data_IF_681326895715
#
_entry.id   IF_681326895715
#
_cell.length_a   1.000
_cell.length_b   1.000
_cell.length_c   1.000
_cell.angle_alpha   90.00
_cell.angle_beta   90.00
_cell.angle_gamma   90.00
#
_symmetry.space_group_name_H-M   'P 1'
#
loop_
_entity.id
_entity.type
_entity.pdbx_description
1 polymer ?
#
# COMPACT_ATOMS: atom_id res chain seq x y z
N UNK A 1 -33.40 -46.45 65.37
CA UNK A 1 -34.22 -45.30 64.46
C UNK A 1 -32.76 -45.00 64.15
N UNK A 2 -31.53 -45.54 63.26
CA UNK A 2 -31.56 -44.69 62.21
C UNK A 2 -32.22 -43.34 61.56
N UNK A 3 -30.89 -42.61 60.85
CA UNK A 3 -31.25 -41.84 59.92
C UNK A 3 -29.53 -41.31 59.44
N UNK A 4 -29.25 -41.93 57.94
CA UNK A 4 -28.04 -41.72 57.25
C UNK A 4 -28.71 -40.22 56.97
N UNK A 5 -28.24 -39.04 57.12
CA UNK A 5 -27.62 -38.23 56.15
C UNK A 5 -26.84 -38.63 54.89
N UNK A 6 -27.79 -38.45 53.83
CA UNK A 6 -26.51 -38.69 52.46
C UNK A 6 -26.52 -36.92 52.15
N UNK A 7 -24.99 -36.64 52.28
CA UNK A 7 -24.60 -35.81 52.00
C UNK A 7 -24.40 -35.35 50.37
N UNK A 8 -24.83 -34.94 49.51
CA UNK A 8 -25.21 -34.87 47.78
C UNK A 8 -23.82 -33.50 47.70
N UNK A 9 -22.75 -34.33 47.46
CA UNK A 9 -21.84 -32.68 47.15
C UNK A 9 -21.91 -32.76 45.21
N UNK A 10 -22.84 -31.23 44.73
CA UNK A 10 -22.70 -31.10 43.69
C UNK A 10 -21.36 -30.50 43.05
N UNK A 11 -21.32 -31.29 42.06
CA UNK A 11 -20.08 -31.39 41.04
C UNK A 11 -20.14 -29.98 39.97
N UNK A 12 -20.76 -28.61 40.39
CA UNK A 12 -20.61 -27.71 39.24
C UNK A 12 -19.18 -28.01 37.82
N UNK A 13 -19.63 -28.32 37.17
CA UNK A 13 -18.52 -28.70 35.94
C UNK A 13 -18.79 -27.25 35.07
N UNK A 14 -17.91 -26.21 35.88
CA UNK A 14 -17.92 -24.93 34.66
C UNK A 14 -17.41 -25.31 33.31
N UNK A 15 -17.90 -25.38 32.38
CA UNK A 15 -18.16 -25.14 31.41
C UNK A 15 -17.43 -23.28 30.61
N UNK A 16 -16.13 -23.00 31.22
CA UNK A 16 -15.39 -22.04 30.53
C UNK A 16 -15.92 -21.90 28.93
N UNK A 17 -16.49 -21.44 28.37
CA UNK A 17 -16.62 -21.05 26.88
C UNK A 17 -15.11 -20.64 26.55
N UNK A 18 -14.42 -20.91 26.55
CA UNK A 18 -13.28 -20.31 25.77
C UNK A 18 -13.56 -19.75 24.56
N UNK A 19 -13.87 -18.16 24.41
CA UNK A 19 -14.05 -17.11 23.13
C UNK A 19 -12.87 -16.96 22.53
N UNK A 20 -12.25 -17.70 21.81
CA UNK A 20 -10.61 -17.13 21.18
C UNK A 20 -11.21 -15.55 20.11
N UNK A 21 -10.94 -14.92 21.07
CA UNK A 21 -11.38 -13.43 20.07
C UNK A 21 -9.54 -13.66 19.28
N UNK A 22 -9.94 -13.60 18.29
CA UNK A 22 -8.84 -13.49 17.37
C UNK A 22 -8.28 -11.96 17.70
N UNK A 23 -6.99 -12.38 18.04
CA UNK A 23 -6.23 -10.85 18.22
C UNK A 23 -6.25 -10.07 16.41
N UNK A 24 -6.94 -9.80 16.29
CA UNK A 24 -7.03 -8.64 14.84
C UNK A 24 -5.65 -7.71 14.86
N UNK A 25 -5.62 -7.19 16.23
CA UNK A 25 -4.26 -6.54 15.99
C UNK A 25 -2.61 -7.23 14.78
N UNK A 26 -2.50 -8.21 15.07
CA UNK A 26 -1.61 -8.82 14.54
C UNK A 26 -1.66 -9.05 13.03
N UNK A 27 -2.82 -9.94 12.39
CA UNK A 27 -2.87 -9.50 11.13
C UNK A 27 -2.97 -8.23 10.51
N UNK A 28 -3.53 -7.50 10.97
CA UNK A 28 -3.43 -5.89 10.76
C UNK A 28 -1.84 -5.24 10.56
N UNK A 29 -1.22 -5.12 11.82
CA UNK A 29 0.61 -5.29 11.37
C UNK A 29 1.00 -5.72 10.40
N UNK A 30 0.86 -6.95 9.95
CA UNK A 30 1.45 -7.94 8.90
C UNK A 30 1.15 -7.06 7.88
N UNK A 31 -0.25 -6.99 7.52
CA UNK A 31 -0.28 -6.39 6.36
C UNK A 31 0.06 -4.96 6.28
N UNK A 32 -0.03 -4.07 6.78
CA UNK A 32 0.89 -2.71 7.16
C UNK A 32 2.05 -2.42 6.77
N UNK A 33 2.98 -3.64 7.93
CA UNK A 33 4.33 -3.75 7.20
C UNK A 33 4.71 -4.39 6.21
N UNK A 34 4.45 -5.45 5.77
CA UNK A 34 4.03 -5.78 3.76
C UNK A 34 4.08 -4.62 2.83
N UNK A 35 2.96 -3.91 3.04
CA UNK A 35 2.42 -2.45 2.36
C UNK A 35 3.90 -1.71 2.42
N UNK A 36 4.39 -1.43 3.63
CA UNK A 36 5.10 -0.83 4.14
C UNK A 36 6.40 -1.25 2.90
N UNK A 37 7.12 -2.39 3.26
CA UNK A 37 8.26 -3.30 2.79
C UNK A 37 8.67 -3.28 1.32
N UNK A 38 7.03 -3.18 0.87
CA UNK A 38 6.82 -2.97 -0.70
C UNK A 38 6.96 -1.42 -1.54
N UNK A 39 6.84 -0.61 -0.81
CA UNK A 39 6.73 0.74 -1.02
C UNK A 39 8.54 1.41 -0.67
N UNK A 40 8.94 0.84 0.40
CA UNK A 40 10.20 0.86 0.87
C UNK A 40 11.60 0.19 -0.30
N UNK A 41 11.04 -1.40 -1.02
CA UNK A 41 11.48 -1.80 -1.78
C UNK A 41 11.63 -0.80 -3.50
N UNK A 42 10.43 -0.81 -3.64
CA UNK A 42 10.33 0.12 -4.98
C UNK A 42 11.03 1.16 -4.48
N UNK A 43 11.29 2.60 -4.07
CA UNK A 43 11.89 3.27 -3.47
C UNK A 43 13.70 2.82 -3.67
N UNK A 44 13.94 2.23 -2.96
CA UNK A 44 15.27 1.39 -2.75
C UNK A 44 15.99 0.76 -4.46
N UNK A 45 15.13 0.07 -4.80
CA UNK A 45 15.32 -0.32 -6.55
C UNK A 45 15.25 1.07 -7.27
N UNK A 46 14.57 2.23 -7.19
CA UNK A 46 14.53 3.59 -7.87
C UNK A 46 15.99 4.01 -7.41
N UNK A 47 15.96 4.49 -6.37
CA UNK A 47 17.67 4.87 -5.91
C UNK A 47 18.56 4.13 -6.55
N UNK A 48 18.94 2.76 -6.64
CA UNK A 48 20.06 2.13 -7.13
C UNK A 48 20.13 2.22 -8.75
N UNK A 49 19.25 2.78 -8.99
CA UNK A 49 19.46 3.01 -10.46
C UNK A 49 18.88 4.50 -11.23
N UNK A 50 18.65 5.42 -10.13
CA UNK A 50 18.54 6.53 -10.48
C UNK A 50 17.50 6.67 -11.62
N UNK A 51 16.53 6.25 -11.18
CA UNK A 51 15.00 6.57 -11.97
C UNK A 51 15.16 5.47 -13.50
N UNK A 52 16.34 5.19 -14.03
CA UNK A 52 16.59 4.19 -15.38
C UNK A 52 15.97 3.28 -15.39
N UNK A 53 15.37 2.21 -14.94
CA UNK A 53 14.80 1.83 -15.13
C UNK A 53 13.46 1.42 -15.96
N UNK A 54 13.63 0.65 -16.86
CA UNK A 54 12.79 0.23 -18.19
C UNK A 54 12.27 -1.10 -18.06
N UNK A 55 10.35 -1.54 -17.67
CA UNK A 55 9.94 -0.66 -17.20
C UNK A 55 9.87 0.12 -16.44
N UNK A 56 9.75 1.48 -16.05
CA UNK A 56 10.13 2.70 -14.65
C UNK A 56 9.45 1.74 -13.61
N UNK A 57 10.36 2.10 -12.15
CA UNK A 57 10.04 1.51 -11.33
C UNK A 57 8.73 1.34 -10.77
N UNK A 58 7.74 2.28 -10.89
CA UNK A 58 6.52 1.88 -10.60
C UNK A 58 5.17 1.33 -11.32
N UNK A 59 5.76 1.15 -12.72
CA UNK A 59 4.92 0.45 -13.54
C UNK A 59 5.23 -1.07 -13.19
N UNK A 60 6.95 -1.53 -12.76
CA UNK A 60 7.22 -3.22 -12.27
C UNK A 60 5.91 -3.31 -10.64
N UNK A 61 6.43 -2.78 -10.03
CA UNK A 61 5.49 -2.51 -8.73
C UNK A 61 3.52 -2.22 -8.87
N UNK A 62 3.27 -2.00 -9.64
CA UNK A 62 1.76 -1.75 -10.04
C UNK A 62 1.15 -3.25 -10.47
N UNK A 63 -0.28 -2.76 -10.11
CA UNK A 63 -0.93 -3.77 -10.25
C UNK A 63 -1.43 -3.73 -11.77
N UNK A 64 -2.21 -4.60 -12.20
CA UNK A 64 -3.08 -4.90 -13.67
C UNK A 64 -3.55 -3.76 -13.96
N UNK A 65 -4.59 -2.83 -13.24
CA UNK A 65 -5.29 -1.94 -13.69
C UNK A 65 -4.12 -0.39 -13.67
N UNK A 66 -3.50 -0.38 -12.53
CA UNK A 66 -2.19 0.89 -12.97
C UNK A 66 -1.53 0.30 -13.79
N UNK A 67 -1.15 -0.16 -14.25
CA UNK A 67 0.12 -0.94 -15.49
C UNK A 67 -1.02 -0.62 -17.07
N UNK A 68 -1.98 -0.75 -16.83
CA UNK A 68 -2.84 -0.67 -18.17
C UNK A 68 -2.91 1.03 -18.14
N UNK A 69 -3.31 1.43 -17.05
CA UNK A 69 -3.22 3.08 -17.13
C UNK A 69 -1.76 3.92 -17.56
N UNK A 70 -0.86 3.51 -17.33
CA UNK A 70 0.11 3.65 -17.65
C UNK A 70 1.07 3.54 -18.85
N UNK A 71 0.60 2.03 -19.15
CA UNK A 71 0.52 1.65 -20.53
C UNK A 71 -0.31 2.80 -21.56
N UNK A 72 -1.64 3.31 -21.54
CA UNK A 72 -2.21 4.28 -22.23
C UNK A 72 -1.39 5.29 -22.46
N UNK A 73 -0.47 5.94 -21.61
CA UNK A 73 -0.20 6.89 -21.51
C UNK A 73 1.26 6.87 -22.67
N UNK A 74 1.76 5.74 -22.16
CA UNK A 74 2.95 5.50 -23.32
C UNK A 74 2.66 5.12 -24.44
N UNK A 75 1.16 4.38 -25.28
CA UNK A 75 0.63 4.44 -26.09
C UNK A 75 0.54 5.74 -26.88
N UNK A 76 -0.39 7.09 -26.01
CA UNK A 76 -0.71 8.15 -26.48
C UNK A 76 0.55 9.06 -26.66
N UNK A 77 1.16 8.99 -26.29
CA UNK A 77 2.77 9.69 -25.92
C UNK A 77 3.26 9.62 -27.76
N UNK A 78 3.33 7.69 -27.90
CA UNK A 78 4.09 7.22 -29.39
C UNK A 78 3.13 7.49 -30.38
N UNK A 79 1.75 8.00 -30.59
CA UNK A 79 0.69 8.40 -31.55
C UNK A 79 1.22 9.99 -31.55
N UNK A 80 0.28 10.56 -30.08
CA UNK A 80 0.47 11.98 -30.26
C UNK A 80 1.71 12.45 -30.16
N UNK A 81 2.94 12.68 -29.87
CA UNK A 81 4.07 12.74 -29.65
C UNK A 81 3.82 13.57 -28.04
N UNK A 82 2.83 13.91 -27.52
CA UNK A 82 2.76 15.51 -26.83
C UNK A 82 2.33 14.31 -25.44
N UNK A 83 3.06 14.79 -24.25
CA UNK A 83 2.80 13.86 -22.70
C UNK A 83 1.37 14.17 -22.24
N UNK A 84 0.92 13.39 -21.77
CA UNK A 84 -0.45 13.15 -21.01
C UNK A 84 0.07 13.13 -19.25
N UNK A 85 1.15 12.88 -19.30
CA UNK A 85 1.47 12.80 -17.70
C UNK A 85 1.62 14.13 -16.98
N UNK A 86 1.18 13.30 -15.59
CA UNK A 86 1.23 14.73 -14.12
C UNK A 86 2.22 15.45 -14.73
N UNK A 87 3.45 15.72 -15.40
CA UNK A 87 4.37 16.28 -15.48
C UNK A 87 5.67 16.29 -14.34
N UNK A 88 5.48 15.28 -13.66
CA UNK A 88 6.44 15.47 -12.68
C UNK A 88 7.21 13.24 -12.46
N UNK A 89 8.12 13.22 -11.70
CA UNK A 89 8.31 12.04 -11.59
C UNK A 89 7.23 11.75 -10.02
N UNK A 90 6.27 10.81 -10.15
CA UNK A 90 5.43 10.57 -9.37
C UNK A 90 5.91 9.72 -7.64
N UNK A 91 6.47 9.27 -7.68
CA UNK A 91 7.48 8.50 -6.56
C UNK A 91 8.59 9.95 -5.91
N UNK A 92 8.91 11.02 -6.52
CA UNK A 92 9.61 12.22 -6.05
C UNK A 92 9.27 12.98 -5.84
N UNK A 93 7.39 12.84 -6.45
CA UNK A 93 6.88 14.43 -6.29
C UNK A 93 7.38 15.46 -7.26
N UNK A 94 8.70 15.36 -7.91
CA UNK A 94 9.36 16.56 -8.26
C UNK A 94 10.08 16.08 -10.08
N UNK A 95 10.13 17.07 -10.84
CA UNK A 95 10.62 17.24 -12.14
C UNK A 95 12.28 17.02 -12.26
N UNK A 96 13.04 16.89 -10.63
CA UNK A 96 14.36 16.43 -10.44
C UNK A 96 14.55 15.95 -9.45
N UNK A 97 14.21 14.79 -9.54
CA UNK A 97 14.70 13.95 -8.31
C UNK A 97 16.13 13.85 -7.88
N UNK A 98 15.91 14.16 -6.26
CA UNK A 98 16.75 13.66 -5.51
C UNK A 98 16.73 12.80 -4.76
N UNK A 99 17.85 11.55 -4.96
CA UNK A 99 17.39 10.33 -4.98
C UNK A 99 18.01 10.07 -3.60
N UNK A 100 19.24 10.86 -3.34
CA UNK A 100 20.14 10.66 -1.98
C UNK A 100 19.35 11.74 -0.86
N UNK A 101 17.89 11.98 -1.04
CA UNK A 101 17.29 12.50 0.20
C UNK A 101 16.70 11.28 1.00
N UNK A 102 16.50 12.14 2.27
CA UNK A 102 15.96 11.59 3.41
C UNK A 102 14.60 11.03 2.91
N UNK A 103 14.01 9.87 3.70
CA UNK A 103 12.52 9.13 3.28
C UNK A 103 12.27 8.96 4.34
N UNK A 104 11.05 8.95 4.83
CA UNK A 104 9.83 8.03 5.91
C UNK A 104 8.86 7.68 5.20
N UNK A 105 8.25 5.80 6.17
CA UNK A 105 7.42 5.81 5.53
C UNK A 105 6.87 5.09 6.74
N UNK A 106 5.27 5.19 6.66
CA UNK A 106 4.09 5.08 7.27
C UNK A 106 2.90 4.65 7.11
N UNK A 107 1.97 3.89 7.74
CA UNK A 107 0.47 3.93 6.94
C UNK A 107 -0.32 5.00 7.38
N UNK A 108 -1.42 5.14 6.56
CA UNK A 108 -2.28 6.62 7.25
C UNK A 108 -3.72 6.12 7.86
N UNK A 109 -4.37 6.09 8.81
CA UNK A 109 -5.67 5.80 9.12
C UNK A 109 -6.39 5.34 8.20
N UNK A 110 -6.43 5.54 7.28
CA UNK A 110 -6.98 5.28 5.75
C UNK A 110 -6.55 3.91 5.06
N UNK A 111 -5.33 3.96 5.26
CA UNK A 111 -4.57 2.11 5.09
C UNK A 111 -3.63 2.61 3.85
N UNK A 112 -3.52 4.03 3.54
CA UNK A 112 -2.18 4.03 2.54
C UNK A 112 -1.34 4.20 3.00
N UNK A 113 0.13 3.80 2.61
CA UNK A 113 1.12 3.99 2.63
C UNK A 113 1.46 5.50 2.19
N UNK A 114 1.80 6.27 2.95
CA UNK A 114 2.91 7.71 3.22
C UNK A 114 3.92 7.47 2.98
N UNK A 115 4.75 8.07 2.12
CA UNK A 115 6.28 8.88 2.16
C UNK A 115 6.19 9.70 1.99
N UNK A 116 6.95 10.51 3.22
CA UNK A 116 7.73 11.42 3.35
C UNK A 116 8.79 11.86 2.69
N UNK A 117 8.75 12.93 1.96
CA UNK A 117 9.92 13.28 1.17
C UNK A 117 10.95 14.40 2.25
N UNK A 118 12.16 14.67 2.45
CA UNK A 118 12.76 15.86 2.93
C UNK A 118 12.30 17.40 1.98
N UNK A 119 12.11 16.71 0.44
CA UNK A 119 12.11 18.03 -0.50
C UNK A 119 11.12 17.54 -1.15
N UNK A 120 9.81 18.46 -1.16
CA UNK A 120 8.12 18.15 -1.69
C UNK A 120 7.46 17.71 -0.93
N UNK A 121 6.32 17.51 -1.55
CA UNK A 121 4.85 17.01 -0.44
C UNK A 121 5.01 15.79 -0.73
N UNK A 122 3.84 14.76 0.40
CA UNK A 122 4.13 13.41 0.75
C UNK A 122 3.54 12.75 -0.43
N UNK A 123 4.23 11.46 -0.72
CA UNK A 123 3.42 10.82 -1.44
C UNK A 123 2.38 9.57 -1.60
N UNK A 124 1.52 9.59 -1.25
CA UNK A 124 0.81 8.25 -0.86
C UNK A 124 0.23 7.12 -1.84
N UNK A 125 0.36 5.98 -1.43
CA UNK A 125 -0.11 4.68 -2.37
C UNK A 125 -1.10 4.01 -1.58
N UNK A 126 -2.05 3.54 -2.78
CA UNK A 126 -2.65 2.42 -2.38
C UNK A 126 -2.38 1.23 -2.64
N UNK A 127 -2.15 -0.08 -2.22
CA UNK A 127 -1.83 -1.48 -2.24
C UNK A 127 -2.79 -2.28 -1.91
N UNK A 128 -2.79 -3.02 -2.91
CA UNK A 128 -3.50 -4.44 -2.93
C UNK A 128 -2.75 -5.25 -2.63
N UNK A 129 -3.12 -6.25 -1.55
CA UNK A 129 -2.29 -7.29 -1.06
C UNK A 129 -2.77 -8.89 -1.06
N UNK A 130 -2.33 -9.76 -1.23
CA UNK A 130 -2.43 -10.79 -0.86
C UNK A 130 -1.73 -11.83 -0.27
N UNK A 131 -1.63 -13.26 0.18
CA UNK A 131 -0.89 -13.67 1.56
C UNK A 131 0.64 -13.98 1.27
N UNK A 132 1.03 -13.34 -0.41
CA UNK A 132 2.45 -13.16 -0.32
C UNK A 132 2.89 -11.89 -1.18
N UNK A 133 2.32 -11.09 -1.88
CA UNK A 133 3.08 -9.56 -1.75
C UNK A 133 1.58 -8.63 -1.84
N UNK A 134 2.66 -7.41 -1.96
CA UNK A 134 1.25 -6.49 -1.96
C UNK A 134 1.97 -6.12 -3.62
N UNK A 135 1.09 -5.06 -4.08
CA UNK A 135 1.39 -4.37 -5.83
C UNK A 135 0.48 -2.68 -5.28
N UNK A 136 0.91 -2.23 -6.21
CA UNK A 136 0.46 -0.51 -6.17
C UNK A 136 -0.66 -0.43 -7.16
N UNK A 137 -1.86 -0.42 -6.08
CA UNK A 137 -2.95 -0.09 -6.80
C UNK A 137 -3.36 1.53 -7.82
N UNK A 138 -2.79 2.44 -6.88
CA UNK A 138 -2.73 3.47 -7.31
C UNK A 138 -1.76 4.51 -5.93
N UNK A 139 -1.27 5.61 -6.90
CA UNK A 139 -0.66 6.65 -6.33
C UNK A 139 -1.71 8.19 -6.11
N UNK A 140 -1.98 8.84 -5.18
CA UNK A 140 -2.80 9.43 -4.69
C UNK A 140 -1.96 11.09 -4.99
N UNK A 141 -2.36 11.62 -5.99
CA UNK A 141 -1.66 12.93 -6.42
C UNK A 141 -1.65 14.14 -5.39
N UNK A 142 -2.99 14.58 -4.32
CA UNK A 142 -3.16 15.57 -3.89
C UNK A 142 -3.91 15.12 -2.73
N UNK A 143 -3.79 16.10 -2.24
CA UNK A 143 -4.71 16.01 -0.48
C UNK A 143 -6.49 15.88 -0.54
N UNK A 144 -6.60 16.11 -1.76
CA UNK A 144 -8.08 15.80 -1.86
C UNK A 144 -8.56 14.30 -3.02
N UNK A 145 -7.27 13.11 -3.18
CA UNK A 145 -7.38 12.35 -3.12
C UNK A 145 -7.51 11.86 -4.39
N UNK A 146 -6.93 13.01 -5.65
CA UNK A 146 -6.74 12.64 -7.00
C UNK A 146 -5.68 11.00 -7.55
N UNK A 147 -6.45 10.51 -7.98
CA UNK A 147 -5.89 9.22 -8.57
C UNK A 147 -5.44 9.12 -9.25
N UNK A 148 -3.63 8.82 -9.67
CA UNK A 148 -3.29 8.65 -10.97
C UNK A 148 -3.56 7.82 -11.79
N UNK A 149 -4.10 6.56 -11.81
CA UNK A 149 -5.15 6.22 -12.68
C UNK A 149 -5.84 6.89 -13.44
N UNK A 150 -6.80 7.36 -12.23
CA UNK A 150 -7.82 8.39 -13.16
C UNK A 150 -7.79 9.36 -13.82
N UNK A 151 -6.56 10.04 -13.14
CA UNK A 151 -5.94 10.94 -14.26
C UNK A 151 -5.31 10.50 -15.49
N UNK A 152 -4.45 9.70 -15.72
CA UNK A 152 -4.50 8.88 -16.57
C UNK A 152 -5.05 8.23 -17.89
N UNK A 153 -6.56 7.89 -17.17
CA UNK A 153 -7.67 7.29 -18.37
C UNK A 153 -8.46 8.78 -18.72
N UNK A 154 -8.93 9.59 -18.10
CA UNK A 154 -8.71 10.55 -18.16
C UNK A 154 -8.31 11.57 -19.90
N UNK A 155 -6.94 11.81 -19.29
CA UNK A 155 -6.42 12.87 -19.93
C UNK A 155 -5.10 12.24 -21.15
N UNK A 156 -5.42 10.90 -21.30
CA UNK A 156 -4.39 9.88 -22.29
C UNK A 156 -5.97 9.16 -23.21
N UNK A 157 -6.29 9.97 -23.91
CA UNK A 157 -7.68 9.76 -24.87
C UNK A 157 -6.75 8.23 -25.33
#
# INVERSE_FOLDING_TARGET
MQKMIFSIMMLTIGFSAITATANLTQPLQTAFAMKIDTVAKMYQQDVNNEGMDNPVVLQQYANPDLKAAMQREQDYFAKAQTSCHVGYDVLWNSQDPDYAQDKQFSVTTRGLVQVSLAHGHDVYYELSCDNSACQVADVILDEEGTSLRAHLLKNCP
#
